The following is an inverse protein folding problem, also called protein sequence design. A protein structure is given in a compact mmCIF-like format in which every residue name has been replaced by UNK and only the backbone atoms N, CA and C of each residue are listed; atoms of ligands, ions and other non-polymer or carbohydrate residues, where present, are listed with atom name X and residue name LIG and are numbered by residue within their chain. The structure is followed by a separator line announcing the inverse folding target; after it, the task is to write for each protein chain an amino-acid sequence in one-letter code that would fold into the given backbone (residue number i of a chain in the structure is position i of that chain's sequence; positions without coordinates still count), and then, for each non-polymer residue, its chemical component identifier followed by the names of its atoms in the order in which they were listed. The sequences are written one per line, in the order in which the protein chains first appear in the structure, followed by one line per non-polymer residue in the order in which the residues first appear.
data_IF_478639890389
#
_entry.id   IF_478639890389
#
_cell.length_a   1.000
_cell.length_b   1.000
_cell.length_c   1.000
_cell.angle_alpha   90.00
_cell.angle_beta   90.00
_cell.angle_gamma   90.00
#
_symmetry.space_group_name_H-M   'P 1'
#
loop_
_entity.id
_entity.type
_entity.pdbx_description
1 polymer ?
#
# COMPACT_ATOMS: atom_id res chain seq x y z
N UNK A 1 -12.26 1.34 3.45
CA UNK A 1 -11.23 1.52 2.00
C UNK A 1 -9.48 1.59 2.64
N UNK A 2 -9.15 1.23 2.07
CA UNK A 2 -7.41 0.62 2.03
C UNK A 2 -6.55 1.48 1.44
N UNK A 3 -5.88 2.33 1.03
CA UNK A 3 -5.14 3.47 0.17
C UNK A 3 -3.38 3.13 0.90
N UNK A 4 -2.83 2.62 -0.11
CA UNK A 4 -0.84 2.18 0.40
C UNK A 4 -0.43 2.77 -0.79
N UNK A 5 0.72 3.16 -0.72
CA UNK A 5 1.53 3.07 -1.67
C UNK A 5 3.53 3.78 -1.22
N UNK A 6 4.26 2.85 -2.01
CA UNK A 6 5.35 2.95 -1.84
C UNK A 6 6.06 4.00 -2.83
N UNK A 7 6.42 5.41 -3.10
CA UNK A 7 6.72 6.45 -3.40
C UNK A 7 7.70 7.02 -3.83
N UNK A 8 8.48 7.48 -4.85
CA UNK A 8 9.62 8.37 -4.91
C UNK A 8 9.22 9.27 -4.19
N UNK A 9 10.24 10.12 -3.39
CA UNK A 9 10.32 11.82 -2.63
C UNK A 9 10.12 12.51 -4.10
N UNK A 10 10.58 12.28 -4.96
CA UNK A 10 10.94 13.36 -5.99
C UNK A 10 10.70 12.70 -7.33
N UNK A 11 9.24 12.57 -7.75
CA UNK A 11 8.67 12.09 -8.96
C UNK A 11 9.11 13.29 -10.19
N UNK A 12 10.38 13.08 -10.59
CA UNK A 12 10.81 13.85 -11.77
C UNK A 12 10.60 13.31 -13.19
N UNK A 13 10.47 11.83 -13.54
CA UNK A 13 9.72 11.43 -14.58
C UNK A 13 8.56 11.57 -14.92
N UNK A 14 8.33 11.39 -16.35
CA UNK A 14 6.50 10.82 -17.04
C UNK A 14 6.07 10.16 -16.11
N UNK A 15 6.68 8.60 -16.02
CA UNK A 15 6.07 7.84 -14.84
C UNK A 15 5.34 7.94 -13.31
N UNK A 16 6.33 9.17 -13.31
CA UNK A 16 6.34 9.57 -11.88
C UNK A 16 6.50 8.94 -10.91
N UNK A 17 7.85 7.48 -11.11
CA UNK A 17 7.71 6.69 -10.06
C UNK A 17 9.19 5.86 -10.84
N UNK A 18 9.97 5.71 -9.52
CA UNK A 18 11.19 4.77 -9.55
C UNK A 18 11.37 3.69 -9.05
N UNK A 19 11.92 2.49 -9.36
CA UNK A 19 12.07 1.07 -8.78
C UNK A 19 12.66 1.61 -7.74
N UNK A 20 11.40 1.61 -6.31
CA UNK A 20 11.94 0.87 -5.04
C UNK A 20 11.96 -0.56 -4.66
N UNK A 21 11.08 -1.61 -5.37
CA UNK A 21 11.30 -3.07 -4.97
C UNK A 21 10.65 -3.59 -6.23
N UNK A 22 10.19 -4.75 -6.11
CA UNK A 22 10.33 -6.16 -7.16
C UNK A 22 9.46 -5.41 -8.25
N UNK A 23 9.98 -5.74 -9.70
CA UNK A 23 9.13 -4.95 -11.23
C UNK A 23 8.15 -6.08 -11.24
N UNK A 24 8.87 -7.59 -10.56
CA UNK A 24 7.58 -8.25 -10.90
C UNK A 24 6.64 -8.49 -10.11
N UNK A 25 6.52 -8.15 -8.80
CA UNK A 25 5.28 -7.76 -7.95
C UNK A 25 4.67 -6.65 -8.05
N UNK A 26 5.18 -5.14 -8.77
CA UNK A 26 4.48 -4.55 -9.54
C UNK A 26 4.01 -4.70 -10.75
N UNK A 27 4.41 -5.43 -11.09
CA UNK A 27 3.80 -5.44 -13.10
C UNK A 27 2.42 -6.84 -12.41
N UNK A 28 2.57 -7.69 -11.32
CA UNK A 28 1.83 -9.01 -10.94
C UNK A 28 0.66 -8.17 -10.57
N UNK A 29 0.82 -6.79 -9.32
CA UNK A 29 -0.57 -6.18 -9.18
C UNK A 29 -1.11 -5.33 -9.82
N UNK A 30 -0.88 -5.38 -11.29
CA UNK A 30 -1.80 -4.42 -12.30
C UNK A 30 -2.07 -5.23 -13.45
N UNK A 31 -1.94 -6.48 -13.68
CA UNK A 31 -2.56 -7.63 -14.56
C UNK A 31 -3.72 -8.70 -13.51
N UNK A 32 -3.50 -8.55 -12.57
CA UNK A 32 -4.54 -9.92 -11.78
C UNK A 32 -5.95 -8.97 -11.29
N UNK A 33 -7.30 -10.21 -11.59
CA UNK A 33 -8.03 -9.14 -10.74
C UNK A 33 -7.55 -8.91 -9.16
N UNK A 34 -8.51 -7.97 -8.30
CA UNK A 34 -8.30 -7.42 -7.35
C UNK A 34 -9.74 -7.77 -6.20
N UNK A 35 -9.79 -8.72 -5.46
CA UNK A 35 -10.43 -8.92 -4.19
C UNK A 35 -11.70 -7.62 -3.96
N UNK A 36 -12.69 -7.23 -3.58
CA UNK A 36 -13.11 -6.27 -2.67
C UNK A 36 -14.32 -6.51 -2.24
N UNK A 37 -14.82 -6.04 -1.53
CA UNK A 37 -16.39 -6.14 -0.97
C UNK A 37 -17.34 -5.12 -1.67
N UNK A 38 -18.48 -5.17 -2.22
CA UNK A 38 -19.62 -4.63 -2.81
C UNK A 38 -20.48 -4.86 -2.21
N UNK A 39 -21.13 -4.20 -1.60
CA UNK A 39 -22.91 -4.34 -0.93
C UNK A 39 -23.00 -5.17 -0.33
N UNK A 40 -22.12 -5.69 0.37
CA UNK A 40 -21.89 -6.40 1.55
C UNK A 40 -21.32 -8.41 0.84
N UNK A 41 -21.61 -8.34 -0.66
CA UNK A 41 -20.73 -9.05 -1.09
C UNK A 41 -19.79 -9.12 -1.82
N UNK A 42 -18.28 -11.15 -1.78
CA UNK A 42 -17.04 -10.48 -2.40
C UNK A 42 -17.56 -11.12 -4.16
N UNK A 43 -16.98 -9.65 -4.41
CA UNK A 43 -16.54 -9.36 -5.95
C UNK A 43 -15.32 -9.37 -6.07
N UNK A 44 -15.04 -9.62 -7.41
CA UNK A 44 -13.71 -9.70 -8.06
C UNK A 44 -13.47 -7.71 -9.24
N UNK A 45 -12.57 -7.03 -9.15
CA UNK A 45 -12.59 -5.78 -9.25
C UNK A 45 -11.49 -5.98 -10.91
N UNK A 46 -11.44 -5.59 -12.01
CA UNK A 46 -10.58 -5.12 -12.54
C UNK A 46 -9.43 -4.01 -12.07
N UNK A 47 -7.66 -4.76 -12.21
CA UNK A 47 -6.99 -4.13 -11.75
C UNK A 47 -6.98 -2.83 -12.88
N UNK A 48 -6.31 -1.72 -12.01
CA UNK A 48 -6.12 -0.48 -12.97
C UNK A 48 -7.50 0.71 -13.05
N UNK A 49 -8.33 -0.36 -12.43
CA UNK A 49 -9.91 0.09 -12.42
C UNK A 49 -10.29 1.04 -11.28
N UNK A 50 -11.38 1.52 -10.89
CA UNK A 50 -12.08 2.36 -10.08
C UNK A 50 -11.11 3.11 -9.82
N UNK A 51 -10.29 4.70 -10.45
CA UNK A 51 -9.57 5.50 -10.20
C UNK A 51 -10.46 6.81 -9.65
N UNK A 52 -9.59 7.11 -8.18
CA UNK A 52 -10.02 8.04 -7.48
C UNK A 52 -8.82 9.12 -7.45
N UNK A 53 -8.97 10.42 -7.52
CA UNK A 53 -7.92 11.34 -6.98
C UNK A 53 -8.72 12.23 -5.28
N UNK A 54 -7.60 12.05 -4.80
CA UNK A 54 -7.10 12.65 -3.24
C UNK A 54 -6.06 13.02 -2.84
N UNK A 55 -6.22 13.98 -2.50
CA UNK A 55 -4.95 15.20 -1.20
C UNK A 55 -4.91 14.84 0.17
N UNK A 56 -3.32 14.63 0.57
CA UNK A 56 -3.04 14.80 1.64
C UNK A 56 -1.97 15.48 1.99
N UNK A 57 -1.69 16.53 2.65
CA UNK A 57 -0.62 17.27 2.77
C UNK A 57 -0.48 18.46 1.79
N UNK A 58 -1.61 18.67 1.16
CA UNK A 58 -1.14 19.87 -0.53
C UNK A 58 -0.58 19.01 -1.14
N UNK A 59 -0.63 17.55 -0.93
CA UNK A 59 0.47 16.54 -2.33
C UNK A 59 -1.00 16.09 -2.91
N UNK A 60 -1.48 16.13 -4.11
CA UNK A 60 -2.19 15.77 -5.02
C UNK A 60 -2.12 13.91 -5.19
N UNK A 61 -2.52 12.86 -5.14
CA UNK A 61 -2.43 11.65 -5.90
C UNK A 61 -3.61 10.62 -6.20
N UNK A 62 -3.42 9.57 -6.93
CA UNK A 62 -4.45 9.20 -7.40
C UNK A 62 -4.36 7.67 -6.60
N UNK A 63 -5.42 6.79 -6.91
CA UNK A 63 -5.57 5.16 -6.38
C UNK A 63 -6.08 4.68 -7.59
N UNK A 64 -6.11 3.33 -7.39
CA UNK A 64 -6.27 2.38 -8.66
C UNK A 64 -6.37 0.85 -7.65
N UNK A 65 -7.41 0.33 -8.13
CA UNK A 65 -7.14 -1.19 -7.65
C UNK A 65 -5.82 -1.81 -8.44
N UNK A 66 -5.26 -2.35 -7.09
CA UNK A 66 -4.36 -3.77 -7.70
C UNK A 66 -4.07 -4.53 -6.46
N UNK A 67 -4.15 -5.79 -7.13
CA UNK A 67 -4.49 -7.36 -6.63
C UNK A 67 -3.27 -7.62 -5.11
N UNK A 68 -3.95 -8.25 -4.42
CA UNK A 68 -2.67 -8.84 -3.04
C UNK A 68 -2.32 -8.14 -2.16
N UNK A 69 -3.47 -6.60 -1.99
CA UNK A 69 -3.27 -5.89 -1.44
C UNK A 69 -4.21 -5.96 -0.16
N UNK A 70 -5.11 -6.72 0.61
CA UNK A 70 -6.54 -7.12 1.38
C UNK A 70 -6.13 -8.82 2.03
N UNK A 71 -5.20 -8.94 1.18
CA UNK A 71 -5.47 -11.18 2.24
C UNK A 71 -6.71 -11.30 2.19
N UNK A 72 -7.07 -12.23 3.48
CA UNK A 72 -8.13 -12.89 3.90
C UNK A 72 -9.08 -11.29 4.57
N UNK A 73 -8.63 -10.14 4.70
CA UNK A 73 -9.94 -9.51 5.04
C UNK A 73 -10.82 -9.05 4.44
N UNK A 74 -11.22 -9.53 3.01
CA UNK A 74 -12.13 -10.19 2.27
C UNK A 74 -12.92 -11.03 3.14
N UNK A 75 -12.50 -12.55 3.46
CA UNK A 75 -13.20 -13.44 4.12
C UNK A 75 -13.71 -13.36 5.64
N UNK A 76 -12.55 -12.10 6.40
CA UNK A 76 -13.27 -11.87 7.68
C UNK A 76 -14.25 -10.89 7.89
N UNK A 77 -14.13 -9.86 6.90
CA UNK A 77 -15.53 -8.78 6.98
C UNK A 77 -16.31 -9.27 5.90
N UNK A 78 -16.64 -10.49 5.20
CA UNK A 78 -17.66 -10.46 4.68
C UNK A 78 -19.07 -10.79 5.99
N UNK A 79 -20.22 -10.10 4.84
CA UNK A 79 -21.37 -9.98 5.51
C UNK A 79 -21.25 -8.99 6.74
N UNK A 80 -20.07 -8.29 7.23
CA UNK A 80 -19.63 -7.52 8.29
C UNK A 80 -19.41 -5.65 7.92
N UNK A 81 -19.24 -5.74 6.45
CA UNK A 81 -19.06 -4.52 5.94
C UNK A 81 -19.46 -4.26 4.51
N UNK A 82 -19.92 -3.29 4.41
CA UNK A 82 -21.01 -3.08 2.87
C UNK A 82 -19.78 -3.12 1.50
N UNK A 83 -18.99 -2.50 2.14
CA UNK A 83 -17.56 -1.77 1.35
C UNK A 83 -16.20 -2.26 2.04
N UNK A 84 -15.50 -2.80 1.08
CA UNK A 84 -13.90 -2.95 1.32
C UNK A 84 -13.49 -3.05 0.06
N UNK A 85 -12.05 -2.33 -0.15
CA UNK A 85 -11.68 -2.19 -1.46
C UNK A 85 -10.08 -1.38 -1.02
N UNK A 86 -8.89 -2.14 -1.70
CA UNK A 86 -7.30 -1.85 -1.41
C UNK A 86 -7.41 -1.09 -2.59
N UNK A 87 -6.40 -0.29 -2.69
CA UNK A 87 -6.10 0.64 -3.88
C UNK A 87 -4.64 0.90 -4.02
N UNK A 88 -3.91 0.96 -4.55
CA UNK A 88 -2.04 1.41 -4.41
C UNK A 88 -2.42 2.58 -5.14
N UNK A 89 -1.72 3.97 -3.85
CA UNK A 89 -1.72 4.97 -4.05
C UNK A 89 -0.28 5.12 -5.21
N UNK A 90 -0.60 6.46 -6.03
CA UNK A 90 0.53 6.60 -7.11
C UNK A 90 0.23 8.09 -7.36
N UNK A 91 1.26 8.81 -7.93
CA UNK A 91 0.93 10.37 -8.25
C UNK A 91 0.72 10.33 -9.68
N UNK A 92 -0.70 11.82 -9.75
CA UNK A 92 -1.55 11.82 -11.31
C UNK A 92 -1.01 11.07 -12.53
N UNK A 93 -1.35 10.68 -12.99
CA UNK A 93 -1.17 10.39 -14.38
C UNK A 93 -0.10 8.97 -14.63
N UNK A 94 0.11 8.43 -13.24
CA UNK A 94 0.96 7.22 -13.44
C UNK A 94 0.07 5.64 -13.93
N UNK A 95 -1.27 5.61 -13.43
CA UNK A 95 -2.46 4.73 -14.24
C UNK A 95 -2.40 4.84 -15.59
N UNK A 96 -2.66 6.33 -16.03
CA UNK A 96 -2.98 5.96 -17.68
C UNK A 96 -2.10 5.29 -18.62
N UNK A 97 -0.87 5.64 -17.85
CA UNK A 97 0.62 5.56 -18.65
C UNK A 97 0.46 4.01 -18.20
N UNK A 98 0.66 3.42 -17.35
CA UNK A 98 0.55 1.79 -17.06
C UNK A 98 -0.44 0.99 -18.23
N UNK A 99 -1.86 1.64 -17.81
CA UNK A 99 -2.87 1.13 -18.25
C UNK A 99 -2.77 1.45 -19.93
N UNK A 100 -2.28 2.37 -20.63
CA UNK A 100 -1.78 2.28 -21.80
C UNK A 100 -0.33 1.21 -22.71
N UNK A 101 0.39 1.16 -21.60
CA UNK A 101 1.38 -0.11 -21.76
C UNK A 101 0.48 -1.28 -22.01
N UNK A 102 0.05 -1.74 -20.88
CA UNK A 102 -0.45 -2.98 -20.20
C UNK A 102 -1.59 -3.07 -21.48
N UNK A 103 -2.62 -2.87 -21.43
CA UNK A 103 -3.55 -3.06 -22.64
C UNK A 103 -3.63 -2.48 -23.94
N UNK A 104 -3.28 -1.32 -24.22
CA UNK A 104 -3.24 -0.77 -25.48
C UNK A 104 -1.88 -1.52 -26.56
N UNK A 105 -1.12 -1.41 -25.70
CA UNK A 105 0.48 -2.28 -26.54
C UNK A 105 0.78 -3.51 -25.81
N UNK A 106 -1.09 -3.96 -25.31
CA UNK A 106 -1.00 -5.63 -25.17
C UNK A 106 0.42 -6.25 -24.01
N UNK A 107 1.12 -5.33 -23.76
CA UNK A 107 2.47 -5.83 -22.80
C UNK A 107 1.82 -6.75 -22.03
N UNK A 108 0.70 -6.55 -21.62
CA UNK A 108 0.04 -7.78 -20.36
C UNK A 108 -0.17 -8.85 -20.85
N UNK A 109 0.89 -9.30 -22.51
CA UNK A 109 0.89 -10.66 -22.50
C UNK A 109 2.37 -11.13 -22.96
N UNK A 110 2.57 -9.27 -22.83
CA UNK A 110 3.85 -10.26 -22.79
C UNK A 110 4.77 -9.45 -21.68
N UNK A 111 4.75 -9.50 -20.35
CA UNK A 111 5.12 -8.91 -19.29
C UNK A 111 6.73 -9.10 -19.26
N UNK A 112 7.54 -9.67 -19.73
CA UNK A 112 8.88 -9.78 -19.55
C UNK A 112 9.35 -8.64 -20.27
N UNK A 113 9.12 -8.62 -21.89
CA UNK A 113 9.54 -7.43 -22.34
C UNK A 113 9.55 -6.01 -21.27
N UNK A 114 8.28 -5.85 -20.91
CA UNK A 114 8.00 -4.99 -20.04
C UNK A 114 8.71 -4.50 -18.69
N UNK A 115 9.01 -5.86 -17.88
CA UNK A 115 9.54 -6.04 -17.18
C UNK A 115 11.09 -5.46 -17.44
N UNK A 116 11.45 -6.21 -18.64
CA UNK A 116 12.73 -5.77 -18.98
C UNK A 116 12.88 -4.31 -18.86
N UNK A 117 12.36 -3.58 -19.81
CA UNK A 117 12.34 -2.16 -20.25
C UNK A 117 12.39 -1.13 -19.39
N UNK A 118 11.36 -1.55 -18.14
CA UNK A 118 11.15 -1.22 -16.83
C UNK A 118 12.68 -0.88 -16.01
N UNK A 119 13.48 -2.57 -16.03
CA UNK A 119 14.69 -2.83 -15.21
C UNK A 119 15.54 -1.73 -15.76
N UNK A 120 15.76 -1.59 -17.46
CA UNK A 120 16.61 -1.05 -18.16
C UNK A 120 16.51 0.46 -18.20
N UNK A 121 15.42 1.02 -17.77
CA UNK A 121 14.99 2.35 -18.28
C UNK A 121 14.58 3.11 -16.96
N UNK A 122 13.78 2.72 -16.17
CA UNK A 122 13.34 3.87 -14.97
C UNK A 122 14.91 3.10 -14.23
N UNK A 123 14.98 4.14 -13.15
CA UNK A 123 16.36 4.31 -12.28
C UNK A 123 15.79 4.09 -10.88
N UNK A 124 16.05 3.49 -10.34
CA UNK A 124 15.91 2.89 -8.59
C UNK A 124 16.37 4.05 -7.74
N UNK A 125 15.70 3.80 -6.47
CA UNK A 125 15.95 5.49 -5.80
C UNK A 125 16.00 4.64 -4.31
N UNK A 126 16.77 5.15 -3.38
CA UNK A 126 16.22 4.53 -1.84
C UNK A 126 15.82 5.89 -0.97
N UNK A 127 15.10 7.05 -1.61
CA UNK A 127 14.55 8.35 -1.99
C UNK A 127 12.94 8.33 -1.71
N UNK A 128 12.61 6.83 -1.22
CA UNK A 128 11.40 6.81 -1.32
C UNK A 128 10.22 7.37 0.30
N UNK A 129 8.46 7.35 0.32
CA UNK A 129 7.80 7.62 1.15
C UNK A 129 7.12 6.06 1.19
N UNK A 130 6.56 5.93 2.47
CA UNK A 130 5.40 4.38 2.60
C UNK A 130 4.33 5.54 2.84
N UNK A 131 2.95 5.37 2.34
CA UNK A 131 2.07 6.40 2.65
C UNK A 131 0.66 5.44 2.71
N UNK A 132 0.41 5.46 3.66
CA UNK A 132 -0.82 4.40 4.43
C UNK A 132 -1.72 5.40 4.85
N UNK A 133 -2.89 5.30 4.23
CA UNK A 133 -4.30 6.06 4.36
C UNK A 133 -5.23 5.17 4.37
N UNK A 134 -6.08 5.00 5.30
CA UNK A 134 -7.65 4.28 5.40
C UNK A 134 -9.02 5.29 6.08
N UNK A 135 -9.51 4.72 5.38
CA UNK A 135 -10.88 5.26 6.08
C UNK A 135 -12.03 4.52 6.37
N UNK A 136 -12.60 4.69 7.24
CA UNK A 136 -13.84 4.18 8.17
C UNK A 136 -14.66 4.54 8.25
N UNK A 137 -15.82 4.15 7.52
CA UNK A 137 -17.03 5.11 7.53
C UNK A 137 -18.48 3.92 8.09
N UNK A 138 -19.16 4.48 9.38
CA UNK A 138 -20.00 3.70 9.93
C UNK A 138 -20.86 4.22 10.91
N UNK A 139 -22.19 3.68 11.28
CA UNK A 139 -22.04 4.05 12.73
C UNK A 139 -21.80 3.75 13.89
N UNK A 140 -21.76 4.88 14.66
CA UNK A 140 -21.28 5.25 15.76
C UNK A 140 -22.06 5.71 16.84
N UNK A 141 -23.28 4.85 18.16
CA UNK A 141 -24.08 5.87 18.81
C UNK A 141 -24.76 6.46 18.48
N UNK A 142 -25.52 5.67 17.05
CA UNK A 142 -26.98 6.31 16.54
C UNK A 142 -26.51 7.16 15.29
N UNK A 143 -24.92 7.81 15.28
CA UNK A 143 -24.44 8.53 14.47
C UNK A 143 -24.10 8.08 13.03
N UNK A 144 -24.15 8.52 12.32
CA UNK A 144 -22.78 8.07 10.89
C UNK A 144 -21.83 8.77 11.01
N UNK A 145 -20.72 8.03 10.90
CA UNK A 145 -19.27 8.64 11.73
C UNK A 145 -18.45 8.14 10.58
N UNK A 146 -17.06 9.06 10.06
CA UNK A 146 -16.11 8.61 9.49
C UNK A 146 -15.16 9.10 10.31
N UNK A 147 -13.45 7.50 10.31
CA UNK A 147 -12.38 7.91 11.23
C UNK A 147 -11.36 7.62 9.93
N UNK A 148 -10.51 8.59 10.09
CA UNK A 148 -8.78 8.31 8.92
C UNK A 148 -8.20 8.14 9.55
N UNK A 149 -7.16 7.19 9.12
CA UNK A 149 -6.27 6.28 9.90
C UNK A 149 -5.09 6.70 8.92
N UNK A 150 -3.79 7.84 9.16
CA UNK A 150 -3.13 8.06 8.10
C UNK A 150 -2.12 8.04 8.31
N UNK A 151 -0.42 7.58 7.60
CA UNK A 151 0.86 7.95 8.19
C UNK A 151 1.97 7.96 6.53
N UNK A 152 2.64 8.44 6.51
CA UNK A 152 3.29 8.54 5.90
C UNK A 152 5.20 8.74 6.74
N UNK A 153 5.68 7.11 6.00
CA UNK A 153 6.41 6.65 6.94
C UNK A 153 8.09 6.75 5.68
N UNK A 154 9.14 7.42 5.90
CA UNK A 154 10.08 7.64 5.49
C UNK A 154 11.40 7.38 5.78
N UNK A 155 12.22 7.08 4.80
CA UNK A 155 13.04 6.64 4.86
C UNK A 155 13.98 6.88 5.57
N UNK A 156 14.91 6.13 6.64
CA UNK A 156 16.37 6.52 7.30
C UNK A 156 17.56 6.79 6.29
N UNK A 157 17.96 7.90 6.56
CA UNK A 157 19.10 8.77 5.65
C UNK A 157 20.44 8.88 6.85
N UNK A 158 20.20 7.90 8.27
CA UNK A 158 21.34 7.75 8.51
C UNK A 158 22.80 7.53 7.77
N UNK A 159 24.03 7.84 8.10
CA UNK A 159 24.99 7.94 7.50
C UNK A 159 25.61 6.57 7.26
N UNK A 160 25.71 5.76 8.46
CA UNK A 160 26.03 4.34 8.78
C UNK A 160 24.94 3.30 8.04
N UNK A 161 24.00 3.23 7.84
CA UNK A 161 23.00 2.03 7.19
C UNK A 161 21.89 2.70 6.86
N UNK A 162 21.46 3.89 5.97
CA UNK A 162 20.74 4.23 5.13
C UNK A 162 19.42 3.49 3.98
N UNK A 163 18.40 3.14 4.88
CA UNK A 163 17.40 2.07 4.55
C UNK A 163 16.16 3.21 4.05
N UNK A 164 15.50 2.23 2.70
CA UNK A 164 14.29 3.16 2.20
C UNK A 164 13.08 2.99 2.77
N UNK A 165 12.17 3.51 2.65
CA UNK A 165 10.67 3.46 3.58
C UNK A 165 10.22 2.15 3.28
N UNK A 166 10.33 1.65 2.17
CA UNK A 166 9.45 0.25 1.69
C UNK A 166 10.46 -1.45 2.31
N UNK A 167 11.70 -0.91 2.70
CA UNK A 167 13.15 -1.38 2.92
C UNK A 167 12.61 -1.81 4.08
N UNK A 168 12.21 -0.48 5.52
CA UNK A 168 11.96 -0.45 6.74
C UNK A 168 10.45 -0.76 6.93
N UNK A 169 9.41 -0.29 6.36
CA UNK A 169 8.12 -1.11 6.63
C UNK A 169 7.99 -2.52 6.21
N UNK A 170 8.62 -2.75 4.89
CA UNK A 170 8.74 -4.15 4.82
C UNK A 170 8.87 -5.49 5.67
N UNK A 171 10.52 -4.93 6.61
CA UNK A 171 11.26 -5.80 7.16
C UNK A 171 10.07 -5.53 8.64
N UNK A 172 10.15 -4.51 9.12
CA UNK A 172 9.32 -4.14 10.26
C UNK A 172 7.60 -4.87 10.25
N UNK A 173 7.29 -4.71 9.48
CA UNK A 173 5.94 -5.81 8.91
C UNK A 173 5.87 -6.99 9.82
N UNK A 174 7.30 -8.54 8.84
CA UNK A 174 7.48 -9.16 9.20
C UNK A 174 7.98 -9.40 10.59
N UNK A 175 9.24 -8.81 11.37
CA UNK A 175 9.45 -8.47 12.43
C UNK A 175 9.00 -8.95 13.62
N UNK A 176 7.98 -7.62 13.17
CA UNK A 176 6.77 -7.19 14.31
C UNK A 176 6.07 -8.46 14.75
N UNK A 177 5.25 -9.01 13.85
CA UNK A 177 4.57 -10.03 13.25
C UNK A 177 5.16 -11.50 14.24
N UNK A 178 6.70 -12.14 13.72
CA UNK A 178 6.88 -13.06 14.33
C UNK A 178 7.48 -13.11 15.41
N UNK A 179 7.44 -11.39 16.35
CA UNK A 179 8.11 -10.57 17.38
C UNK A 179 7.00 -11.60 18.63
N UNK A 180 5.89 -10.89 17.88
CA UNK A 180 4.69 -10.77 18.75
C UNK A 180 4.39 -12.41 18.91
N UNK A 181 4.93 -13.22 17.87
CA UNK A 181 3.91 -14.53 17.85
C UNK A 181 5.29 -15.18 19.15
N UNK A 182 6.51 -14.89 18.79
CA UNK A 182 7.88 -15.37 19.70
C UNK A 182 6.89 -15.08 21.28
N UNK A 183 6.11 -13.62 21.62
CA UNK A 183 6.14 -13.38 23.04
C UNK A 183 4.60 -14.29 23.29
N UNK A 184 4.06 -14.68 22.53
CA UNK A 184 2.77 -15.32 22.54
C UNK A 184 1.61 -14.60 22.96
N UNK A 185 2.10 -13.44 22.06
CA UNK A 185 0.96 -12.62 22.08
C UNK A 185 -0.03 -12.82 20.74
N UNK A 186 0.29 -13.61 19.86
CA UNK A 186 -0.56 -14.25 18.44
C UNK A 186 -0.42 -15.89 18.77
N UNK A 187 -1.50 -16.08 18.16
CA UNK A 187 -1.79 -17.76 18.02
C UNK A 187 -0.56 -18.13 17.82
N UNK A 188 -0.28 -19.11 18.86
CA UNK A 188 0.90 -19.87 18.45
C UNK A 188 0.79 -21.85 17.91
N UNK A 189 0.06 -21.87 17.27
CA UNK A 189 -0.51 -22.79 15.86
C UNK A 189 -1.06 -22.21 14.92
N UNK A 190 -1.23 -23.06 13.77
CA UNK A 190 -2.64 -22.99 12.57
C UNK A 190 -1.98 -21.57 12.08
N UNK A 191 -3.26 -21.28 11.59
CA UNK A 191 -3.10 -19.81 10.07
C UNK A 191 -3.19 -18.62 11.01
N UNK A 192 -2.08 -17.91 10.67
CA UNK A 192 -2.48 -16.65 11.78
C UNK A 192 -2.76 -15.27 10.66
N UNK A 193 -3.73 -15.01 10.82
CA UNK A 193 -4.16 -13.98 9.54
C UNK A 193 -4.18 -12.44 10.20
N UNK A 194 -3.84 -11.59 9.07
CA UNK A 194 -3.11 -10.35 9.78
C UNK A 194 -3.60 -9.20 10.56
N UNK A 195 -4.66 -9.45 10.38
CA UNK A 195 -5.80 -8.88 11.08
C UNK A 195 -6.35 -9.12 12.41
N UNK A 196 -5.48 -10.46 13.04
CA UNK A 196 -5.76 -10.86 14.37
C UNK A 196 -4.35 -10.07 15.32
N UNK A 197 -3.34 -9.41 13.83
CA UNK A 197 -2.22 -8.70 14.74
C UNK A 197 -2.64 -7.49 15.23
N UNK A 198 -3.36 -7.30 16.76
CA UNK A 198 -3.76 -5.84 17.34
C UNK A 198 -2.81 -4.43 17.29
N UNK A 199 -3.38 -3.99 16.56
CA UNK A 199 -2.66 -2.11 16.23
C UNK A 199 -2.39 -1.88 17.13
N UNK A 200 -2.56 -1.86 18.19
CA UNK A 200 -1.87 -1.09 19.24
C UNK A 200 -0.57 -2.23 19.78
N UNK A 201 -0.97 -3.37 19.79
CA UNK A 201 0.65 -4.22 20.55
C UNK A 201 1.72 -3.91 19.01
N UNK A 202 1.41 -3.84 17.90
CA UNK A 202 2.12 -4.30 16.78
C UNK A 202 2.89 -2.60 16.56
N UNK A 203 2.21 -1.91 16.77
CA UNK A 203 2.73 -0.53 17.01
C UNK A 203 3.47 -0.22 18.41
N UNK A 204 3.23 -0.89 19.35
CA UNK A 204 4.07 -1.03 20.60
C UNK A 204 5.48 -1.68 20.70
N UNK A 205 5.29 -2.49 19.41
CA UNK A 205 6.48 -3.84 19.39
C UNK A 205 7.69 -2.62 18.78
N UNK A 206 8.94 -3.81 19.00
CA UNK A 206 10.00 -2.69 18.97
C UNK A 206 10.38 -2.58 17.75
N UNK A 207 9.91 -3.46 16.60
CA UNK A 207 10.13 -3.27 15.01
C UNK A 207 9.10 -2.09 14.51
N UNK A 208 7.87 -2.45 14.91
CA UNK A 208 6.46 -2.40 14.65
C UNK A 208 6.55 -0.42 14.75
N UNK A 209 7.19 -0.32 15.80
CA UNK A 209 6.99 0.87 16.08
C UNK A 209 7.77 2.07 14.82
N UNK A 210 8.36 1.40 13.94
CA UNK A 210 8.43 1.90 12.77
C UNK A 210 7.34 2.36 11.99
N UNK A 211 6.40 2.17 12.19
CA UNK A 211 4.88 2.57 11.84
C UNK A 211 4.71 3.99 12.04
N UNK A 212 4.69 4.29 13.71
CA UNK A 212 4.54 5.70 14.32
C UNK A 212 5.30 6.51 14.00
N UNK A 213 6.23 6.90 13.26
CA UNK A 213 6.81 7.58 12.37
C UNK A 213 6.26 8.45 11.57
N UNK A 214 5.39 9.46 12.30
CA UNK A 214 4.60 10.85 11.82
C UNK A 214 5.95 11.75 11.13
N UNK A 215 6.40 12.02 10.64
CA UNK A 215 7.41 13.44 10.64
C UNK A 215 6.32 14.37 10.10
N UNK A 216 6.07 15.20 11.06
CA UNK A 216 5.16 16.29 10.48
C UNK A 216 5.88 17.22 9.50
N UNK A 217 5.06 17.50 8.53
CA UNK A 217 5.75 18.48 7.34
C UNK A 217 5.65 19.45 8.54
N UNK A 218 6.81 20.14 9.23
CA UNK A 218 7.34 21.18 9.74
C UNK A 218 7.51 22.06 8.99
N UNK A 219 6.94 23.17 8.76
CA UNK A 219 7.08 24.69 8.15
C UNK A 219 8.39 25.18 9.08
N UNK A 220 9.37 25.23 8.39
CA UNK A 220 10.09 25.83 9.16
C UNK A 220 9.98 27.45 8.21
N UNK A 221 9.50 28.15 9.31
CA UNK A 221 8.99 29.73 9.11
C UNK A 221 7.68 30.14 9.05
#
# INVERSE_FOLDING_TARGET
KMRVGALPAFPTNSLKYNLTWSVDGLINEYCHPCEAIRDGQNIEVLALEGLEHFSLDGTEYEAFNTSGGLGTLCETLAGRVRTLDYKSVRYPGHRDLMKMLLEELQLNRDTETLKEIMRKSIPSTMQDVVLVFVTVSGMKGGSLVQEVFARKIFADRSETAPLSAIQITTAAGVCAAVDLFREGQLPQSGFVRQEQVGLPAFLANRFGSAYQQSRQVESIG
#
